data_IF_970149708525
#
_entry.id   IF_970149708525
#
_cell.length_a   1.000
_cell.length_b   1.000
_cell.length_c   1.000
_cell.angle_alpha   90.00
_cell.angle_beta   90.00
_cell.angle_gamma   90.00
#
_symmetry.space_group_name_H-M   'P 1'
#
loop_
_entity.id
_entity.type
_entity.pdbx_description
1 polymer ?
#
# COMPACT_ATOMS: atom_id res chain seq x y z
N UNK A 1 13.47 -43.23 32.67
CA UNK A 1 12.74 -44.43 33.07
C UNK A 1 11.76 -44.51 31.92
N UNK A 2 11.72 -45.31 31.00
CA UNK A 2 11.26 -45.87 29.56
C UNK A 2 9.61 -46.36 30.04
N UNK A 3 9.03 -46.12 28.67
CA UNK A 3 8.08 -47.08 28.19
C UNK A 3 6.98 -46.94 27.90
N UNK A 4 6.84 -47.76 26.80
CA UNK A 4 5.45 -47.89 26.15
C UNK A 4 5.60 -46.92 24.56
N UNK A 5 4.94 -47.02 23.77
CA UNK A 5 4.70 -47.75 22.41
C UNK A 5 3.23 -48.38 22.37
N UNK A 6 2.20 -48.30 21.32
CA UNK A 6 1.74 -48.91 20.57
C UNK A 6 1.75 -48.34 18.90
N UNK A 7 2.10 -48.95 18.44
CA UNK A 7 1.86 -48.90 16.76
C UNK A 7 0.31 -49.31 16.21
N UNK A 8 -0.55 -48.55 15.08
CA UNK A 8 -1.37 -49.37 14.38
C UNK A 8 -1.17 -48.74 12.78
N UNK A 9 -0.64 -49.49 11.79
CA UNK A 9 -0.91 -49.64 10.42
C UNK A 9 -2.12 -49.62 10.18
N UNK A 10 -2.86 -49.02 9.16
CA UNK A 10 -3.52 -49.26 7.86
C UNK A 10 -3.20 -48.36 6.50
N UNK A 11 -2.86 -49.49 5.43
CA UNK A 11 -2.75 -49.75 4.19
C UNK A 11 -3.74 -49.62 2.89
N UNK A 12 -3.29 -49.19 2.12
CA UNK A 12 -4.17 -49.68 0.84
C UNK A 12 -5.40 -48.48 0.69
N UNK A 13 -5.57 -47.98 -0.81
CA UNK A 13 -4.80 -48.98 -2.22
C UNK A 13 -5.59 -48.08 -3.33
N UNK A 14 -5.09 -48.10 -4.69
CA UNK A 14 -5.29 -48.28 -5.98
C UNK A 14 -6.85 -47.42 -6.47
N UNK A 15 -6.68 -46.84 -8.03
CA UNK A 15 -6.95 -47.01 -8.99
C UNK A 15 -6.28 -46.22 -9.85
N UNK A 16 -6.10 -47.05 -11.00
CA UNK A 16 -5.69 -46.14 -12.53
C UNK A 16 -7.11 -46.23 -13.35
N UNK A 17 -6.94 -45.24 -13.96
CA UNK A 17 -8.15 -45.44 -14.97
C UNK A 17 -7.42 -44.57 -16.72
N UNK A 18 -6.98 -45.84 -17.12
CA UNK A 18 -6.40 -45.46 -18.19
C UNK A 18 -8.04 -46.18 -19.07
N UNK A 19 -7.71 -45.20 -20.69
CA UNK A 19 -8.86 -45.33 -22.00
C UNK A 19 -8.98 -44.88 -22.98
N UNK A 20 -7.89 -45.31 -23.68
CA UNK A 20 -7.53 -44.61 -25.28
C UNK A 20 -8.41 -45.07 -26.44
N UNK A 21 -8.50 -44.53 -27.49
CA UNK A 21 -8.92 -44.87 -28.67
C UNK A 21 -9.99 -43.69 -29.51
N UNK A 22 -9.67 -44.00 -31.16
CA UNK A 22 -9.00 -44.67 -31.70
C UNK A 22 -9.13 -43.27 -33.22
N UNK A 23 -8.05 -43.49 -34.36
CA UNK A 23 -7.99 -43.69 -35.52
C UNK A 23 -8.68 -42.51 -36.83
N UNK A 24 -7.77 -41.51 -37.07
CA UNK A 24 -7.36 -41.91 -38.82
C UNK A 24 -8.68 -40.85 -39.86
N UNK A 25 -8.02 -39.56 -40.26
CA UNK A 25 -8.40 -39.38 -41.48
C UNK A 25 -7.49 -39.03 -42.44
N UNK A 26 -7.03 -39.53 -43.04
CA UNK A 26 -5.32 -38.30 -44.27
C UNK A 26 -6.20 -38.11 -45.14
N UNK A 27 -5.72 -37.21 -45.77
CA UNK A 27 -5.11 -36.61 -46.93
C UNK A 27 -5.28 -34.83 -46.93
N UNK A 28 -4.43 -34.28 -47.86
CA UNK A 28 -3.78 -33.39 -48.04
C UNK A 28 -4.00 -32.19 -48.87
N UNK A 29 -3.93 -30.86 -48.40
CA UNK A 29 -4.39 -29.72 -49.58
C UNK A 29 -2.78 -28.87 -49.10
N UNK A 30 -1.94 -28.32 -49.83
CA UNK A 30 -1.07 -27.16 -49.92
C UNK A 30 -1.88 -26.43 -50.94
N UNK A 31 -1.25 -25.27 -51.38
CA UNK A 31 -0.91 -24.55 -50.69
C UNK A 31 -1.66 -23.01 -50.89
N UNK A 32 -2.81 -22.62 -50.34
CA UNK A 32 -3.42 -21.10 -50.57
C UNK A 32 -2.25 -20.19 -49.98
N UNK A 33 -1.70 -19.67 -50.91
CA UNK A 33 -0.73 -18.79 -50.53
C UNK A 33 -1.47 -17.28 -50.16
N UNK A 34 -2.17 -16.95 -49.03
CA UNK A 34 -2.89 -15.90 -47.84
C UNK A 34 -1.41 -15.28 -48.45
N UNK A 35 -1.58 -13.87 -49.03
CA UNK A 35 -0.86 -12.79 -49.07
C UNK A 35 -0.74 -12.29 -47.36
N UNK A 36 0.69 -12.36 -47.21
CA UNK A 36 1.04 -11.33 -46.19
C UNK A 36 0.63 -9.88 -45.94
N UNK A 37 -0.99 -9.63 -46.09
CA UNK A 37 -0.98 -8.28 -45.75
C UNK A 37 -0.36 -7.85 -44.60
N UNK A 38 1.13 -6.88 -44.19
CA UNK A 38 1.71 -6.40 -43.42
C UNK A 38 0.98 -5.53 -42.88
N UNK A 39 0.40 -5.97 -41.72
CA UNK A 39 -0.54 -5.84 -40.70
C UNK A 39 0.94 -4.79 -39.69
N UNK A 40 0.92 -3.42 -39.86
CA UNK A 40 2.01 -2.62 -39.15
C UNK A 40 1.37 -2.94 -37.32
N UNK A 41 2.87 -3.79 -37.45
CA UNK A 41 2.74 -3.67 -35.86
C UNK A 41 2.45 -2.54 -34.75
N UNK A 42 0.95 -2.10 -34.73
CA UNK A 42 0.44 -1.18 -33.94
C UNK A 42 -0.03 -1.73 -32.30
N UNK A 43 1.12 -2.99 -31.78
CA UNK A 43 0.41 -3.47 -30.79
C UNK A 43 1.79 -3.64 -29.21
N UNK A 44 2.00 -2.07 -29.10
CA UNK A 44 3.01 -1.69 -28.28
C UNK A 44 2.42 -0.35 -27.66
N UNK A 45 1.17 0.47 -27.64
CA UNK A 45 0.89 1.69 -26.97
C UNK A 45 -0.57 1.53 -25.69
N UNK A 46 -0.34 0.44 -25.47
CA UNK A 46 -1.84 -0.21 -24.73
C UNK A 46 -1.84 -0.74 -23.25
N UNK A 47 -0.30 -0.61 -22.81
CA UNK A 47 -0.06 -1.57 -21.55
C UNK A 47 0.43 -0.02 -20.64
N UNK A 48 -0.25 1.23 -20.72
CA UNK A 48 0.28 2.28 -19.68
C UNK A 48 -0.39 2.37 -18.86
N UNK A 49 -1.97 1.78 -18.84
CA UNK A 49 -2.88 2.30 -18.06
C UNK A 49 -4.03 1.67 -17.43
N UNK A 50 -2.85 0.32 -17.49
CA UNK A 50 -3.35 -0.71 -16.01
C UNK A 50 -3.72 -0.26 -15.10
N UNK A 51 -4.83 0.18 -14.09
CA UNK A 51 -4.98 0.89 -12.93
C UNK A 51 -3.99 0.32 -11.89
N UNK A 52 -2.70 1.29 -11.35
CA UNK A 52 -1.76 1.11 -10.86
C UNK A 52 -2.15 0.56 -9.50
N UNK A 53 -2.90 -0.90 -8.68
CA UNK A 53 -2.78 -1.20 -7.70
C UNK A 53 -2.42 0.06 -6.37
N UNK A 54 -2.65 0.03 -5.60
CA UNK A 54 -2.01 0.55 -4.01
C UNK A 54 -0.97 0.06 -3.85
N UNK A 55 0.04 1.27 -3.58
CA UNK A 55 1.38 0.70 -3.25
C UNK A 55 1.77 1.25 -1.56
N UNK A 56 1.90 0.24 -0.78
CA UNK A 56 2.20 0.57 0.58
C UNK A 56 3.80 0.30 0.93
N UNK A 57 4.35 1.35 1.37
CA UNK A 57 5.62 1.99 2.13
C UNK A 57 6.36 1.11 2.83
N UNK A 58 7.36 0.42 2.94
CA UNK A 58 7.67 0.12 4.11
C UNK A 58 8.07 1.18 5.05
N UNK A 59 8.47 1.76 5.46
CA UNK A 59 8.46 2.45 6.41
C UNK A 59 7.23 3.52 7.40
N UNK A 60 7.07 3.40 8.57
CA UNK A 60 6.32 3.20 9.65
C UNK A 60 7.00 4.61 10.55
N UNK A 61 6.14 5.38 11.09
CA UNK A 61 6.25 5.88 12.28
C UNK A 61 5.59 5.57 14.12
N UNK A 62 6.21 4.67 14.88
CA UNK A 62 5.81 4.27 15.93
C UNK A 62 5.70 5.56 17.03
N UNK A 63 4.74 5.75 17.85
CA UNK A 63 4.17 6.70 18.43
C UNK A 63 4.37 6.22 19.69
N UNK A 64 4.83 6.73 20.46
CA UNK A 64 4.99 6.52 22.44
C UNK A 64 3.85 7.40 22.60
N UNK A 65 2.84 7.02 22.91
CA UNK A 65 1.96 8.58 23.76
C UNK A 65 0.61 7.74 24.16
N UNK A 66 0.66 7.70 25.29
CA UNK A 66 -0.92 6.98 25.25
C UNK A 66 -2.64 7.74 25.65
N UNK A 67 -2.03 9.14 25.04
CA UNK A 67 -3.01 9.91 24.64
C UNK A 67 -3.70 10.01 23.27
N UNK A 68 -2.16 9.11 22.33
CA UNK A 68 -2.46 8.70 20.77
C UNK A 68 -3.53 7.55 21.47
N UNK A 69 -4.57 7.02 20.38
CA UNK A 69 -5.34 6.23 20.23
C UNK A 69 -4.47 5.05 19.21
N UNK A 70 -4.00 5.73 18.54
CA UNK A 70 -2.11 4.64 17.62
C UNK A 70 -1.10 5.44 18.15
N UNK A 71 0.04 4.33 18.12
CA UNK A 71 1.17 3.38 18.31
C UNK A 71 2.02 3.33 17.08
N UNK A 72 1.04 3.11 15.81
CA UNK A 72 1.76 3.25 14.31
C UNK A 72 1.21 3.95 13.46
N UNK A 73 1.76 4.51 12.73
CA UNK A 73 1.90 5.80 11.18
C UNK A 73 2.05 4.67 10.23
N UNK A 74 1.47 4.17 9.28
CA UNK A 74 2.00 3.82 7.84
C UNK A 74 1.22 4.39 6.71
N UNK A 75 2.30 4.56 5.72
CA UNK A 75 1.82 5.09 4.57
C UNK A 75 1.41 4.44 3.42
N UNK A 76 0.36 4.59 2.39
CA UNK A 76 -0.06 3.96 1.49
C UNK A 76 0.01 5.16 -0.07
N UNK A 77 0.49 4.62 -0.62
CA UNK A 77 0.23 5.73 -2.21
C UNK A 77 -0.96 5.05 -2.97
N UNK A 78 -2.22 6.13 -2.74
CA UNK A 78 -3.03 6.09 -3.51
C UNK A 78 -3.25 7.15 -4.90
N UNK A 79 -2.27 7.55 -5.34
CA UNK A 79 -2.29 8.23 -6.21
C UNK A 79 -1.18 9.44 -6.22
N UNK A 80 0.13 9.14 -5.78
CA UNK A 80 1.71 9.59 -6.12
C UNK A 80 2.32 9.69 -7.40
N UNK A 81 2.09 10.31 -8.37
CA UNK A 81 2.04 10.39 -10.01
C UNK A 81 3.03 11.27 -10.15
N UNK A 82 3.54 11.91 -9.36
CA UNK A 82 4.35 13.16 -9.56
C UNK A 82 5.73 12.63 -9.65
N UNK A 83 5.98 11.43 -8.86
CA UNK A 83 7.06 10.95 -8.25
C UNK A 83 7.19 9.34 -8.72
N UNK A 84 8.74 9.41 -9.85
CA UNK A 84 9.05 8.07 -10.70
C UNK A 84 8.88 6.93 -9.95
N UNK A 85 8.97 5.79 -9.72
CA UNK A 85 8.35 4.62 -9.07
C UNK A 85 9.96 4.68 -8.55
N UNK A 86 11.22 4.45 -9.23
CA UNK A 86 12.17 4.11 -8.74
C UNK A 86 12.81 5.11 -7.59
N UNK A 87 12.26 6.21 -7.43
CA UNK A 87 12.83 7.22 -6.08
C UNK A 87 11.07 7.28 -5.15
N UNK A 88 9.97 6.81 -5.17
CA UNK A 88 9.16 6.58 -4.12
C UNK A 88 9.54 6.20 -2.82
N UNK A 89 10.65 4.84 -2.78
CA UNK A 89 11.05 4.44 -1.24
C UNK A 89 11.77 5.72 -0.61
N UNK A 90 12.51 6.43 -1.46
CA UNK A 90 12.89 7.56 -0.70
C UNK A 90 12.03 8.71 0.01
N UNK A 91 11.59 8.93 -1.05
CA UNK A 91 9.81 9.91 -0.59
C UNK A 91 9.09 9.62 0.80
N UNK A 92 9.01 8.30 0.30
CA UNK A 92 8.32 7.75 2.09
C UNK A 92 9.20 7.75 3.26
N UNK A 93 10.73 7.05 2.85
CA UNK A 93 11.46 7.78 4.03
C UNK A 93 11.83 9.11 4.36
N UNK A 94 11.94 9.79 3.71
CA UNK A 94 11.64 11.00 4.18
C UNK A 94 10.59 12.31 4.29
N UNK A 95 9.34 11.23 3.82
CA UNK A 95 7.96 11.79 4.78
C UNK A 95 8.13 11.05 5.81
N UNK A 96 8.72 9.69 6.27
CA UNK A 96 8.51 9.14 7.88
C UNK A 96 9.09 10.26 8.86
N UNK A 97 10.47 9.97 8.42
CA UNK A 97 11.39 10.90 8.97
C UNK A 97 10.89 12.46 9.27
N UNK A 98 10.45 13.12 8.37
CA UNK A 98 9.99 14.13 9.27
C UNK A 98 8.75 14.83 9.61
N UNK A 99 7.86 13.32 9.38
CA UNK A 99 6.49 13.18 9.94
C UNK A 99 7.35 13.24 11.55
N UNK A 100 8.29 12.04 12.13
CA UNK A 100 8.40 12.04 13.60
C UNK A 100 8.98 13.15 14.06
N UNK A 101 9.63 14.13 12.90
CA UNK A 101 10.62 15.60 14.04
C UNK A 101 8.58 16.12 14.07
N UNK A 102 8.25 16.26 13.33
CA UNK A 102 6.98 16.90 13.25
C UNK A 102 6.10 16.97 14.40
N UNK A 103 6.19 16.17 14.59
CA UNK A 103 5.08 15.57 15.89
C UNK A 103 5.76 15.54 16.99
N UNK A 104 6.94 15.41 17.35
CA UNK A 104 7.90 16.02 18.88
C UNK A 104 8.14 17.71 18.66
N UNK A 105 7.32 18.42 17.60
CA UNK A 105 8.12 19.54 17.62
C UNK A 105 6.70 20.67 18.57
N UNK A 106 5.77 20.06 18.78
CA UNK A 106 4.57 21.17 19.41
C UNK A 106 4.77 20.76 21.19
N UNK A 107 5.83 21.41 21.81
CA UNK A 107 5.89 21.69 23.46
C UNK A 107 4.48 21.25 24.02
N UNK A 108 3.11 21.38 24.11
CA UNK A 108 1.69 21.02 24.47
C UNK A 108 1.39 19.72 24.23
N UNK A 109 1.25 19.01 22.41
CA UNK A 109 0.95 17.92 22.24
C UNK A 109 2.33 17.72 21.49
N UNK A 110 3.28 17.77 22.05
CA UNK A 110 4.50 16.46 21.48
C UNK A 110 4.10 14.73 21.60
N UNK A 111 4.32 14.41 20.60
CA UNK A 111 3.79 13.00 19.87
C UNK A 111 5.30 12.66 19.76
N UNK A 112 6.50 12.34 20.66
CA UNK A 112 7.32 11.17 20.13
C UNK A 112 7.64 10.52 19.31
N UNK A 113 7.89 10.37 18.27
CA UNK A 113 8.35 9.43 17.16
C UNK A 113 9.33 9.11 16.81
N UNK A 114 9.38 7.46 16.49
CA UNK A 114 10.38 6.93 15.85
C UNK A 114 10.24 6.32 14.39
N UNK A 115 10.91 6.37 13.61
CA UNK A 115 11.05 6.05 12.31
C UNK A 115 11.67 4.18 12.07
N UNK A 116 10.66 3.19 11.23
CA UNK A 116 11.34 1.90 11.37
C UNK A 116 11.25 1.63 9.95
N UNK A 117 11.89 0.58 9.41
CA UNK A 117 11.73 -0.26 7.91
C UNK A 117 10.92 -1.23 8.18
N UNK A 118 9.99 -1.76 7.99
CA UNK A 118 9.09 -3.06 7.92
C UNK A 118 8.91 -3.74 6.85
N UNK A 119 9.99 -4.65 6.09
CA UNK A 119 9.04 -5.41 4.87
C UNK A 119 7.94 -5.31 4.72
N UNK A 120 7.14 -5.92 5.97
CA UNK A 120 5.60 -6.74 6.54
C UNK A 120 4.86 -5.26 6.05
N UNK A 121 5.23 -4.45 6.75
CA UNK A 121 4.19 -3.64 5.96
C UNK A 121 4.05 -2.77 4.50
N UNK A 122 4.70 -3.13 3.61
CA UNK A 122 4.93 -3.38 1.99
C UNK A 122 4.11 -4.40 1.66
N UNK A 123 3.89 -5.06 2.60
CA UNK A 123 2.57 -6.74 1.36
C UNK A 123 1.08 -5.97 1.64
N UNK A 124 0.67 -5.90 0.49
CA UNK A 124 -1.37 -5.87 0.97
C UNK A 124 -2.03 -6.28 1.60
N UNK A 125 -1.42 -7.94 1.59
CA UNK A 125 -2.13 -9.08 2.44
C UNK A 125 -2.17 -8.62 3.95
N UNK A 126 -1.23 -7.03 4.50
CA UNK A 126 -1.19 -7.27 5.56
C UNK A 126 -1.82 -5.64 6.29
N UNK A 127 -2.47 -5.20 4.86
CA UNK A 127 -3.70 -4.48 5.16
C UNK A 127 -5.11 -4.83 5.11
N UNK A 128 -5.45 -5.85 4.60
CA UNK A 128 -6.83 -6.32 4.87
C UNK A 128 -7.48 -6.52 5.95
N UNK A 129 -7.15 -5.71 6.95
CA UNK A 129 -7.99 -5.76 8.22
C UNK A 129 -6.65 -5.00 8.66
N UNK A 130 -7.74 -3.88 9.51
CA UNK A 130 -6.78 -2.85 10.21
C UNK A 130 -6.31 -3.19 11.25
N UNK A 131 -5.58 -3.08 11.51
CA UNK A 131 -4.67 -3.24 12.64
C UNK A 131 -5.50 -2.48 13.99
N UNK A 132 -5.28 -2.78 15.41
CA UNK A 132 -5.62 -2.30 16.45
C UNK A 132 -4.73 -1.08 16.53
N UNK A 133 -4.60 0.14 17.12
CA UNK A 133 -3.34 1.19 17.63
C UNK A 133 -2.78 1.87 16.28
N UNK A 134 -3.63 1.92 14.81
CA UNK A 134 -2.63 2.06 13.83
C UNK A 134 -3.42 3.13 13.19
N UNK A 135 -2.55 4.47 12.86
CA UNK A 135 -3.17 5.42 12.10
C UNK A 135 -2.52 5.30 10.72
N UNK A 136 -3.29 5.54 9.61
CA UNK A 136 -2.88 5.24 8.35
C UNK A 136 -2.97 6.60 7.22
N UNK A 137 -1.99 6.59 6.42
CA UNK A 137 -2.27 8.07 5.81
C UNK A 137 -2.11 7.18 4.48
N UNK A 138 -3.50 7.50 3.85
CA UNK A 138 -3.24 7.73 2.18
C UNK A 138 -2.29 8.86 1.46
N UNK A 139 -1.86 8.86 0.52
CA UNK A 139 -1.05 9.87 -0.04
C UNK A 139 -1.58 9.94 -1.93
N UNK A 140 -1.64 11.03 -2.15
CA UNK A 140 -1.93 11.59 -3.55
C UNK A 140 -0.79 12.61 -3.94
N UNK A 141 -1.10 13.19 -5.34
CA UNK A 141 -0.88 14.53 -5.78
C UNK A 141 -2.23 15.10 -6.69
N UNK A 142 -2.47 16.13 -6.61
CA UNK A 142 -3.14 16.87 -7.41
C UNK A 142 -2.11 17.64 -8.51
N UNK A 143 -2.50 17.61 -9.20
CA UNK A 143 -1.58 17.75 -10.79
C UNK A 143 -2.00 19.40 -11.08
N UNK A 144 -3.23 20.17 -10.77
CA UNK A 144 -3.86 21.57 -11.01
C UNK A 144 -4.80 21.86 -10.47
N UNK A 145 -4.24 22.87 -9.14
CA UNK A 145 -2.65 23.29 -9.15
C UNK A 145 -2.00 22.32 -8.24
N UNK A 146 -0.78 22.32 -8.33
CA UNK A 146 0.01 21.32 -7.38
C UNK A 146 -0.15 21.36 -6.15
N UNK A 147 -0.30 20.14 -5.82
CA UNK A 147 -0.76 19.97 -4.34
C UNK A 147 -0.45 18.65 -3.70
N UNK A 148 -0.18 18.66 -2.59
CA UNK A 148 -0.04 17.79 -2.12
C UNK A 148 -1.71 16.85 -1.16
N UNK A 149 -2.08 15.95 -1.33
CA UNK A 149 -2.93 15.61 -0.85
C UNK A 149 -2.92 14.25 0.88
N UNK A 150 -3.29 14.54 1.09
CA UNK A 150 -3.45 13.41 2.23
C UNK A 150 -4.67 13.27 2.93
N UNK A 151 -5.42 11.87 3.45
CA UNK A 151 -6.15 10.94 4.31
C UNK A 151 -5.78 10.29 5.56
N UNK A 152 -6.19 10.62 6.73
CA UNK A 152 -5.89 10.13 8.04
C UNK A 152 -7.29 9.28 8.14
N UNK A 153 -7.22 7.92 8.88
CA UNK A 153 -7.61 6.82 9.11
C UNK A 153 -7.36 6.41 10.40
N UNK A 154 -8.75 5.77 10.84
CA UNK A 154 -8.06 5.05 12.33
C UNK A 154 -8.54 3.30 12.02
N UNK A 155 -8.99 3.31 10.94
CA UNK A 155 -9.73 1.91 10.24
C UNK A 155 -10.07 1.79 8.98
N UNK A 156 -10.54 0.74 8.71
CA UNK A 156 -10.79 0.34 7.26
C UNK A 156 -12.66 1.15 7.05
N UNK A 157 -12.93 1.38 7.20
CA UNK A 157 -14.52 1.50 7.44
C UNK A 157 -14.32 3.30 6.99
N UNK A 158 -15.45 3.41 5.79
CA UNK A 158 -15.62 5.02 4.98
C UNK A 158 -15.41 6.03 6.55
N UNK A 159 -16.39 5.62 7.75
CA UNK A 159 -16.29 6.38 8.65
C UNK A 159 -15.43 6.57 10.08
N UNK A 160 -13.86 5.86 9.47
CA UNK A 160 -12.90 6.07 10.37
C UNK A 160 -11.63 6.80 9.62
N UNK A 161 -12.51 7.68 8.60
CA UNK A 161 -11.64 8.59 8.06
C UNK A 161 -11.57 10.00 8.56
N UNK A 162 -10.51 10.58 9.57
CA UNK A 162 -10.45 11.50 10.34
C UNK A 162 -9.86 13.08 9.88
N UNK A 163 -9.26 12.49 8.49
CA UNK A 163 -8.87 13.61 8.07
C UNK A 163 -9.05 13.42 6.41
N UNK A 164 -8.81 14.59 5.87
CA UNK A 164 -8.84 14.30 4.40
C UNK A 164 -8.38 16.14 4.21
N UNK A 165 -6.94 15.76 3.38
CA UNK A 165 -7.18 17.73 2.94
C UNK A 165 -6.14 17.62 1.56
N UNK A 166 -6.03 18.30 1.40
CA UNK A 166 -4.99 18.93 -0.02
C UNK A 166 -4.46 20.17 0.18
N UNK A 167 -3.52 20.35 0.15
CA UNK A 167 -2.21 21.49 0.71
C UNK A 167 -1.58 22.19 -0.51
N UNK A 168 -1.55 23.04 -0.47
CA UNK A 168 -0.38 23.88 -1.53
C UNK A 168 0.99 22.85 -1.85
N UNK A 169 1.45 22.74 -2.90
CA UNK A 169 3.09 21.96 -2.83
C UNK A 169 4.27 22.59 -3.12
N UNK A 170 4.76 23.66 -2.32
CA UNK A 170 6.26 24.16 -2.69
C UNK A 170 6.98 23.62 -3.44
N UNK A 171 7.60 24.56 -4.48
CA UNK A 171 8.08 24.39 -5.79
C UNK A 171 9.67 23.25 -5.43
N UNK A 172 10.20 23.70 -3.86
CA UNK A 172 11.27 23.23 -3.12
C UNK A 172 10.70 21.85 -2.61
N UNK A 173 11.87 20.75 -2.66
CA UNK A 173 11.77 19.49 -2.32
C UNK A 173 11.69 19.40 -0.82
N UNK A 174 12.48 20.14 -0.08
CA UNK A 174 12.66 19.91 1.12
C UNK A 174 11.32 20.62 1.89
N UNK A 175 10.80 21.47 1.27
CA UNK A 175 10.00 22.39 1.70
C UNK A 175 8.77 22.33 1.53
N UNK A 176 8.89 21.26 -0.16
CA UNK A 176 7.72 20.40 -0.18
C UNK A 176 7.24 19.17 0.82
N UNK A 177 8.06 18.47 1.18
CA UNK A 177 7.76 17.56 2.43
C UNK A 177 7.65 17.96 3.56
N UNK A 178 8.28 19.17 4.14
CA UNK A 178 8.11 19.56 5.35
C UNK A 178 6.46 19.99 5.27
N UNK A 179 6.14 20.70 4.34
CA UNK A 179 4.56 21.27 4.71
C UNK A 179 3.91 20.11 4.47
N UNK A 180 3.54 19.53 3.94
CA UNK A 180 2.99 18.02 4.12
C UNK A 180 2.87 17.44 5.83
N UNK A 181 4.14 16.82 5.90
CA UNK A 181 4.21 16.80 7.34
C UNK A 181 3.86 17.16 8.32
N UNK A 182 4.44 18.35 8.29
CA UNK A 182 3.45 19.57 9.59
C UNK A 182 2.20 19.75 9.59
N UNK A 183 1.19 19.36 8.14
CA UNK A 183 -0.43 19.26 8.30
C UNK A 183 -0.37 18.17 8.41
N UNK A 184 -0.17 17.12 8.25
CA UNK A 184 -0.42 15.73 8.61
C UNK A 184 -0.20 15.41 10.53
N UNK A 185 0.96 16.41 10.53
CA UNK A 185 1.17 16.02 12.62
C UNK A 185 0.14 16.92 13.04
N UNK A 186 -0.45 18.16 12.45
CA UNK A 186 -1.37 18.78 12.68
C UNK A 186 -2.74 18.27 13.07
N UNK A 187 -3.08 17.27 11.86
CA UNK A 187 -4.34 16.65 11.96
C UNK A 187 -4.18 15.52 12.79
N UNK A 188 -3.36 14.78 13.14
CA UNK A 188 -3.08 13.98 14.23
C UNK A 188 -3.28 14.42 15.89
N UNK A 189 -2.53 16.00 16.01
CA UNK A 189 -2.39 16.71 17.16
C UNK A 189 -3.72 16.74 17.15
N UNK A 190 -4.56 17.33 16.40
CA UNK A 190 -6.54 17.38 16.55
C UNK A 190 -6.75 16.75 17.11
N UNK A 191 -6.63 15.31 16.30
CA UNK A 191 -7.31 14.26 17.25
C UNK A 191 -7.19 13.84 18.45
N UNK A 192 -5.93 13.74 18.35
CA UNK A 192 -5.56 13.65 19.67
C UNK A 192 -6.20 14.36 20.76
N UNK A 193 -6.28 15.87 20.59
CA UNK A 193 -6.63 16.85 21.53
C UNK A 193 -7.82 16.90 21.73
N UNK A 194 -9.18 16.50 20.33
CA UNK A 194 -10.71 16.14 20.39
C UNK A 194 -11.40 14.97 20.78
N UNK A 195 -9.97 14.23 21.18
CA UNK A 195 -10.27 12.80 20.94
C UNK A 195 -11.47 11.90 19.76
N UNK A 196 -11.03 12.73 18.90
CA UNK A 196 -12.19 12.39 17.47
C UNK A 196 -11.36 11.89 16.46
N UNK A 197 -11.44 10.44 16.12
CA UNK A 197 -11.02 9.85 15.07
C UNK A 197 -11.77 8.90 14.19
N UNK A 198 -13.14 9.69 13.57
CA UNK A 198 -13.95 9.66 13.17
C UNK A 198 -14.12 10.52 12.13
N UNK A 199 -14.88 10.35 10.76
CA UNK A 199 -15.73 11.01 9.97
C UNK A 199 -16.55 12.47 10.46
N UNK A 200 -17.22 11.48 11.67
CA UNK A 200 -18.66 11.96 12.29
C UNK A 200 -17.73 12.55 13.44
N UNK A 201 -17.16 13.87 13.63
CA UNK A 201 -16.73 15.18 14.77
C UNK A 201 -17.70 15.82 14.53
#
# INVERSE_FOLDING_TARGET
>A
MDALMHRAFFLRALLLGFAASSLLGCAPERPVARLAVDRPAQEHRAAADAPRGPLYSPWVVRVDDERARFSEISFKDVGLMSVPAPDREGVYEAIAESLAVELGHDAALSLPGEVHYSQAMSDPSNHLSCAARHAYVDLWDATAPSRWGYSLWSGCGDEDQFAWREIDRPRDSEDAIASLTRSIASSLRDAVRTGCYTRHC
#
